data_IF_194650258718
#
_entry.id   IF_194650258718
#
_cell.length_a   1.000
_cell.length_b   1.000
_cell.length_c   1.000
_cell.angle_alpha   90.00
_cell.angle_beta   90.00
_cell.angle_gamma   90.00
#
_symmetry.space_group_name_H-M   'P 1'
#
loop_
_entity.id
_entity.type
_entity.pdbx_description
1 polymer ?
#
# COMPACT_ATOMS: atom_id res chain seq x y z
N UNK A 1 -21.78 -12.95 19.54
CA UNK A 1 -20.67 -12.12 19.05
C UNK A 1 -20.97 -12.28 17.60
N UNK A 2 -20.97 -11.74 16.31
CA UNK A 2 -21.50 -12.00 15.24
C UNK A 2 -19.46 -11.58 14.44
N UNK A 3 -18.76 -12.86 14.19
CA UNK A 3 -17.42 -12.97 14.14
C UNK A 3 -17.56 -12.08 12.71
N UNK A 4 -16.44 -10.60 13.11
CA UNK A 4 -16.48 -9.54 12.43
C UNK A 4 -15.09 -10.36 11.32
N UNK A 5 -15.83 -10.03 9.99
CA UNK A 5 -15.07 -10.42 9.01
C UNK A 5 -14.78 -9.15 8.38
N UNK A 6 -13.40 -9.48 7.83
CA UNK A 6 -12.67 -8.43 7.25
C UNK A 6 -12.31 -8.73 5.98
N UNK A 7 -12.08 -7.76 4.87
CA UNK A 7 -11.79 -8.12 3.53
C UNK A 7 -10.42 -7.27 3.18
N UNK A 8 -9.60 -7.79 3.16
CA UNK A 8 -8.44 -7.09 3.03
C UNK A 8 -7.79 -7.38 1.19
N UNK A 9 -7.21 -6.28 0.53
CA UNK A 9 -6.05 -5.98 -0.21
C UNK A 9 -4.85 -5.97 0.30
N UNK A 10 -3.90 -6.67 -0.03
CA UNK A 10 -2.88 -6.61 0.35
C UNK A 10 -1.94 -6.24 -1.07
N UNK A 11 -0.77 -5.76 -0.94
CA UNK A 11 0.52 -5.39 -2.27
C UNK A 11 1.75 -6.93 -1.74
N UNK A 12 2.07 -7.21 -2.99
CA UNK A 12 3.30 -8.14 -2.56
C UNK A 12 4.37 -7.55 -3.01
N UNK A 13 5.71 -7.30 -2.85
CA UNK A 13 6.76 -7.24 -3.64
C UNK A 13 8.15 -7.90 -3.15
N UNK A 14 9.01 -8.41 -4.41
CA UNK A 14 10.38 -9.03 -3.80
C UNK A 14 11.13 -8.29 -4.96
N UNK A 15 12.51 -8.63 -5.21
CA UNK A 15 13.40 -7.98 -5.83
C UNK A 15 14.86 -8.82 -5.33
N UNK A 16 14.47 -9.69 -4.63
CA UNK A 16 15.98 -10.69 -4.42
C UNK A 16 15.51 -11.84 -4.23
N UNK A 17 16.63 -13.17 -5.15
CA UNK A 17 16.60 -14.38 -4.95
C UNK A 17 15.45 -14.84 -6.11
N UNK A 18 15.21 -15.91 -5.37
CA UNK A 18 13.42 -16.83 -6.56
C UNK A 18 12.34 -16.02 -6.28
N UNK A 19 12.66 -14.58 -7.13
CA UNK A 19 11.33 -13.76 -6.98
C UNK A 19 9.37 -14.30 -7.13
N UNK A 20 9.54 -15.29 -8.16
CA UNK A 20 8.85 -15.91 -8.20
C UNK A 20 7.80 -16.62 -7.07
N UNK A 21 8.95 -17.53 -6.39
CA UNK A 21 8.80 -18.92 -5.50
C UNK A 21 9.14 -17.65 -4.20
N UNK A 22 9.25 -16.56 -3.92
CA UNK A 22 8.95 -15.79 -2.67
C UNK A 22 7.45 -15.50 -2.89
N UNK A 23 7.07 -14.65 -3.74
CA UNK A 23 5.55 -14.30 -3.54
C UNK A 23 4.45 -15.25 -3.43
N UNK A 24 4.92 -16.98 -4.16
CA UNK A 24 3.90 -17.91 -3.69
C UNK A 24 4.24 -18.47 -2.33
N UNK A 25 5.07 -18.64 -1.85
CA UNK A 25 5.59 -19.09 -0.21
C UNK A 25 4.99 -17.96 0.74
N UNK A 26 4.95 -16.50 0.09
CA UNK A 26 4.42 -15.09 0.80
C UNK A 26 2.78 -15.62 0.82
N UNK A 27 2.05 -16.04 -0.31
CA UNK A 27 0.60 -16.35 -0.72
C UNK A 27 0.07 -17.55 0.30
N UNK A 28 0.54 -18.58 0.36
CA UNK A 28 1.25 -19.56 1.03
C UNK A 28 0.82 -18.88 2.91
N UNK A 29 1.66 -18.45 3.01
CA UNK A 29 1.87 -18.22 4.57
C UNK A 29 0.53 -17.10 5.10
N UNK A 30 0.24 -16.44 3.96
CA UNK A 30 -1.00 -15.58 4.28
C UNK A 30 -2.14 -16.46 4.33
N UNK A 31 -2.19 -17.67 3.78
CA UNK A 31 -3.60 -18.88 3.41
C UNK A 31 -3.70 -19.10 4.97
N UNK A 32 -2.16 -19.53 5.47
CA UNK A 32 -2.19 -20.25 6.85
C UNK A 32 -2.49 -19.60 7.88
N UNK A 33 -1.97 -18.24 7.95
CA UNK A 33 -2.11 -17.74 9.40
C UNK A 33 -2.86 -16.60 9.41
N UNK A 34 -3.10 -15.89 8.41
CA UNK A 34 -4.23 -14.62 8.16
C UNK A 34 -5.71 -15.27 7.63
N UNK A 35 -5.76 -15.95 6.76
CA UNK A 35 -7.36 -16.09 6.38
C UNK A 35 -7.39 -16.69 4.87
N UNK A 36 -8.70 -16.99 4.10
CA UNK A 36 -8.34 -17.63 2.55
C UNK A 36 -7.82 -16.36 1.81
N UNK A 37 -7.09 -16.84 0.68
CA UNK A 37 -6.70 -16.02 -0.32
C UNK A 37 -8.30 -16.23 -1.36
N UNK A 38 -9.14 -15.07 -1.85
CA UNK A 38 -9.45 -15.21 -2.70
C UNK A 38 -9.35 -14.88 -4.16
N UNK A 39 -8.44 -13.77 -4.08
CA UNK A 39 -7.91 -14.02 -5.58
C UNK A 39 -6.67 -13.17 -5.42
N UNK A 40 -5.75 -13.77 -6.50
CA UNK A 40 -4.33 -12.89 -6.75
C UNK A 40 -4.58 -12.61 -8.17
N UNK A 41 -3.50 -11.42 -8.42
CA UNK A 41 -3.11 -11.11 -9.33
C UNK A 41 -2.45 -11.87 -10.43
N UNK A 42 -2.08 -11.71 -11.60
CA UNK A 42 -0.48 -12.38 -12.16
C UNK A 42 0.37 -10.98 -11.18
N UNK A 43 1.42 -11.73 -11.49
CA UNK A 43 3.06 -11.24 -11.44
C UNK A 43 3.51 -10.11 -12.27
N UNK A 44 3.93 -9.09 -11.65
CA UNK A 44 3.99 -7.75 -12.55
C UNK A 44 5.67 -7.12 -12.23
N UNK A 45 6.33 -7.74 -13.36
CA UNK A 45 7.71 -7.20 -13.46
C UNK A 45 7.68 -5.50 -13.82
N UNK A 46 8.54 -4.83 -12.66
CA UNK A 46 8.90 -3.55 -12.83
C UNK A 46 10.19 -2.89 -12.05
N UNK A 47 10.18 -1.83 -13.04
CA UNK A 47 11.94 -1.11 -12.01
C UNK A 47 11.77 -0.65 -10.42
N UNK A 48 12.67 -0.91 -9.85
CA UNK A 48 12.46 -0.05 -8.33
C UNK A 48 11.78 1.26 -8.61
N UNK A 49 11.10 1.48 -7.83
CA UNK A 49 10.23 2.71 -7.45
C UNK A 49 11.01 3.89 -5.84
N UNK A 50 11.49 4.73 -6.58
CA UNK A 50 12.14 5.44 -5.17
C UNK A 50 13.85 5.87 -5.06
N UNK A 51 14.31 4.25 -5.53
CA UNK A 51 15.62 4.35 -5.44
C UNK A 51 16.56 3.70 -6.79
N UNK A 52 17.78 3.38 -6.47
CA UNK A 52 18.54 2.79 -7.95
C UNK A 52 18.34 1.36 -7.32
N UNK A 53 18.18 0.46 -7.61
CA UNK A 53 19.02 -0.91 -7.72
C UNK A 53 19.08 -1.59 -9.17
N UNK A 54 20.08 -2.61 -9.36
CA UNK A 54 20.24 -3.33 -10.11
C UNK A 54 19.34 -4.75 -10.03
N UNK A 55 18.51 -4.58 -9.13
CA UNK A 55 17.32 -5.83 -9.12
C UNK A 55 16.01 -5.42 -9.60
N UNK A 56 15.44 -6.31 -10.70
CA UNK A 56 14.11 -5.44 -10.72
C UNK A 56 13.17 -6.19 -9.64
N UNK A 57 12.15 -5.33 -9.45
CA UNK A 57 10.94 -6.28 -8.71
C UNK A 57 10.06 -7.40 -9.52
N UNK A 58 9.34 -8.22 -8.54
CA UNK A 58 7.97 -8.73 -9.15
C UNK A 58 7.06 -8.24 -7.70
N UNK A 59 5.99 -7.63 -8.86
CA UNK A 59 5.16 -7.61 -7.63
C UNK A 59 3.78 -8.06 -8.05
N UNK A 60 2.70 -8.56 -6.48
CA UNK A 60 1.11 -8.87 -6.97
C UNK A 60 0.55 -8.12 -6.06
N UNK A 61 -0.81 -8.35 -6.27
CA UNK A 61 -1.86 -8.40 -5.03
C UNK A 61 -2.47 -9.25 -4.88
N UNK A 62 -3.81 -9.58 -3.79
CA UNK A 62 -4.07 -10.57 -3.56
C UNK A 62 -5.49 -9.84 -2.41
N UNK A 63 -6.79 -10.80 -2.64
CA UNK A 63 -8.12 -10.53 -1.73
C UNK A 63 -7.71 -11.49 -0.99
N UNK A 64 -7.78 -11.26 0.65
CA UNK A 64 -7.74 -11.97 1.78
C UNK A 64 -8.96 -12.09 2.48
N UNK A 65 -10.01 -12.69 2.82
CA UNK A 65 -10.96 -12.90 3.65
C UNK A 65 -10.74 -13.35 5.28
N UNK A 66 -10.71 -12.58 6.30
CA UNK A 66 -10.26 -12.88 7.64
C UNK A 66 -10.86 -12.51 8.68
N UNK A 67 -10.72 -12.95 9.69
CA UNK A 67 -11.50 -12.46 11.17
C UNK A 67 -10.92 -11.70 12.07
N UNK A 68 -9.40 -11.50 11.59
CA UNK A 68 -8.33 -10.84 12.00
C UNK A 68 -8.49 -9.00 11.34
N UNK A 69 -8.05 -8.32 12.72
CA UNK A 69 -8.44 -6.88 12.68
C UNK A 69 -7.64 -6.66 12.14
N UNK A 70 -7.23 -4.68 11.80
CA UNK A 70 -6.14 -4.38 10.89
C UNK A 70 -4.96 -4.72 11.90
N UNK A 71 -5.03 -3.88 13.27
CA UNK A 71 -3.79 -4.39 13.74
C UNK A 71 -3.02 -5.95 13.80
N UNK A 72 -3.99 -6.35 13.55
CA UNK A 72 -3.08 -8.30 13.65
C UNK A 72 -2.87 -8.66 12.84
N UNK A 73 -3.63 -8.07 11.50
CA UNK A 73 -3.24 -8.71 10.02
C UNK A 73 -1.64 -7.95 9.79
N UNK A 74 -1.63 -6.58 9.95
CA UNK A 74 -0.43 -6.15 10.51
C UNK A 74 0.63 -6.92 11.21
N UNK A 75 0.41 -6.90 12.15
CA UNK A 75 1.51 -8.47 13.00
C UNK A 75 1.75 -9.46 12.17
N UNK A 76 0.96 -9.88 11.41
CA UNK A 76 0.54 -10.99 10.84
C UNK A 76 1.69 -11.07 9.87
N UNK A 77 1.17 -10.27 9.24
CA UNK A 77 2.19 -10.04 7.69
C UNK A 77 3.62 -9.51 8.25
N UNK A 78 3.84 -8.80 8.93
CA UNK A 78 5.25 -8.53 9.38
C UNK A 78 5.88 -9.47 9.87
N UNK A 79 5.18 -10.68 10.86
CA UNK A 79 5.72 -11.74 11.09
C UNK A 79 6.67 -13.12 9.55
N UNK A 80 5.42 -12.90 8.83
CA UNK A 80 5.89 -13.29 7.33
C UNK A 80 7.11 -12.95 6.76
N UNK A 81 6.81 -11.13 6.77
CA UNK A 81 8.48 -11.15 6.22
C UNK A 81 9.52 -10.95 6.75
N UNK A 82 9.63 -11.40 7.91
CA UNK A 82 10.24 -11.67 9.15
C UNK A 82 10.89 -13.05 8.62
N UNK A 83 10.03 -13.74 9.07
CA UNK A 83 10.19 -15.66 8.64
C UNK A 83 11.27 -15.82 7.35
N UNK A 84 10.60 -14.77 6.05
CA UNK A 84 10.99 -14.67 5.07
C UNK A 84 12.48 -14.35 4.53
N UNK A 85 13.32 -13.64 5.91
CA UNK A 85 14.56 -13.17 5.55
C UNK A 85 14.50 -11.80 5.70
N UNK A 86 13.39 -10.70 5.59
CA UNK A 86 13.52 -9.74 5.81
C UNK A 86 13.86 -9.17 7.42
N UNK A 87 14.99 -8.60 7.65
CA UNK A 87 15.71 -8.21 8.76
C UNK A 87 15.61 -6.83 9.20
N UNK A 88 14.86 -5.98 8.51
CA UNK A 88 14.92 -4.57 8.42
C UNK A 88 14.11 -3.52 7.27
N UNK A 89 13.32 -2.82 7.96
CA UNK A 89 12.07 -2.06 6.90
C UNK A 89 13.18 -0.89 6.90
N UNK A 90 12.76 -0.14 5.50
CA UNK A 90 13.72 1.21 5.01
C UNK A 90 13.75 2.45 6.27
N UNK A 91 15.20 2.86 6.01
CA UNK A 91 15.24 3.47 7.12
C UNK A 91 15.29 5.30 6.80
N UNK A 92 14.48 5.83 7.48
CA UNK A 92 15.13 7.47 6.58
C UNK A 92 14.47 7.93 5.36
N UNK A 93 13.47 6.89 5.03
CA UNK A 93 12.90 7.14 3.41
C UNK A 93 14.01 6.41 2.36
N UNK A 94 15.24 5.78 2.88
CA UNK A 94 15.95 4.90 2.29
C UNK A 94 15.11 3.44 1.78
N UNK A 95 14.93 3.55 0.26
CA UNK A 95 14.83 2.02 0.35
C UNK A 95 15.56 1.03 -0.30
N UNK A 96 15.37 -0.34 0.48
CA UNK A 96 16.78 -1.37 0.45
C UNK A 96 15.77 -2.24 -0.91
N UNK A 97 16.62 -3.15 -1.09
CA UNK A 97 16.08 -4.55 -1.83
C UNK A 97 15.51 -5.42 -0.67
N UNK A 98 14.49 -6.09 -1.11
CA UNK A 98 14.17 -7.18 0.07
C UNK A 98 13.68 -8.55 -0.70
N UNK A 99 13.64 -9.19 0.23
CA UNK A 99 12.82 -10.90 -0.01
C UNK A 99 11.28 -10.98 -0.09
N UNK A 100 10.57 -10.31 0.32
CA UNK A 100 9.50 -9.95 0.23
C UNK A 100 9.13 -9.06 1.21
N UNK A 101 7.77 -7.93 0.65
CA UNK A 101 7.19 -6.75 1.38
C UNK A 101 5.94 -7.33 1.26
N UNK A 102 5.32 -7.01 1.75
CA UNK A 102 3.63 -7.33 2.26
C UNK A 102 2.78 -5.81 2.69
N UNK A 103 1.96 -5.07 1.62
CA UNK A 103 1.89 -3.75 2.15
C UNK A 103 0.50 -4.04 2.55
N UNK A 104 -0.46 -3.71 3.59
CA UNK A 104 -1.92 -3.75 3.36
C UNK A 104 -2.21 -2.48 2.94
N UNK A 105 -3.10 -2.75 1.70
CA UNK A 105 -3.95 -1.55 0.93
C UNK A 105 -5.21 -0.86 1.40
N UNK A 106 -5.71 -1.56 1.39
CA UNK A 106 -7.60 -1.43 1.84
C UNK A 106 -8.01 -2.73 2.50
N UNK A 107 -8.72 -2.26 3.60
CA UNK A 107 -9.53 -3.19 4.35
C UNK A 107 -10.85 -2.54 4.25
N UNK A 108 -11.69 -3.69 4.32
CA UNK A 108 -13.41 -3.41 4.40
C UNK A 108 -14.13 -4.21 4.78
N UNK A 109 -15.15 -3.57 5.93
CA UNK A 109 -16.05 -4.57 6.80
C UNK A 109 -16.74 -5.41 5.94
N UNK A 110 -17.73 -6.38 6.95
CA UNK A 110 -18.39 -7.29 5.88
C UNK A 110 -19.58 -6.74 5.50
N UNK A 111 -19.61 -4.97 5.35
CA UNK A 111 -20.94 -4.10 4.57
C UNK A 111 -19.85 -3.79 3.45
N UNK A 112 -19.01 -3.85 3.32
CA UNK A 112 -18.05 -3.59 2.35
C UNK A 112 -17.83 -2.40 2.11
N UNK A 113 -17.61 -1.50 3.65
CA UNK A 113 -17.38 0.01 4.24
C UNK A 113 -16.02 -0.20 4.09
N UNK A 114 -14.96 1.00 3.46
CA UNK A 114 -13.53 1.24 3.45
C UNK A 114 -13.58 1.46 4.95
N UNK A 115 -12.67 0.30 5.88
CA UNK A 115 -12.24 0.75 7.29
C UNK A 115 -10.88 1.48 7.55
N UNK A 116 -11.25 3.08 8.15
CA UNK A 116 -10.30 3.96 8.39
C UNK A 116 -9.29 4.00 9.53
N UNK A 117 -8.03 4.37 9.05
CA UNK A 117 -6.95 4.11 9.88
C UNK A 117 -6.17 5.63 10.25
N UNK A 118 -5.69 6.00 10.85
CA UNK A 118 -4.84 6.89 11.12
C UNK A 118 -3.97 6.91 12.36
N UNK A 119 -2.88 5.95 12.59
CA UNK A 119 -2.52 6.10 13.64
C UNK A 119 -0.97 5.82 13.44
N UNK A 120 0.22 6.63 13.80
CA UNK A 120 1.30 6.13 13.92
C UNK A 120 1.87 4.28 13.36
N UNK A 121 1.11 3.75 13.32
CA UNK A 121 1.52 2.70 13.27
C UNK A 121 0.72 1.94 12.22
N UNK A 122 -0.48 2.24 11.94
CA UNK A 122 -1.11 1.89 10.36
C UNK A 122 -1.93 3.01 9.82
N UNK A 123 -2.06 3.72 8.59
CA UNK A 123 -3.07 4.13 7.38
C UNK A 123 -3.39 3.39 6.50
N UNK A 124 -5.12 3.33 6.77
CA UNK A 124 -6.01 2.74 6.03
C UNK A 124 -7.04 3.92 5.36
N UNK A 125 -7.23 3.60 3.88
CA UNK A 125 -6.62 3.06 3.00
C UNK A 125 -4.86 3.28 2.99
N UNK A 126 -3.83 2.79 2.23
CA UNK A 126 -2.65 3.22 2.28
C UNK A 126 -2.29 4.47 1.73
N UNK A 127 -1.88 5.45 2.30
CA UNK A 127 -1.89 7.02 1.48
C UNK A 127 -1.20 7.29 0.30
N UNK A 128 -0.35 6.23 -0.44
CA UNK A 128 0.69 6.53 -1.45
C UNK A 128 -0.09 5.04 -2.54
N UNK A 129 -1.07 4.91 -2.37
CA UNK A 129 -1.51 3.34 -3.30
C UNK A 129 -1.60 4.42 -5.19
N UNK A 130 -2.30 5.08 -4.68
CA UNK A 130 -2.67 5.93 -6.18
C UNK A 130 -1.89 6.44 -6.94
N UNK A 131 -0.37 6.36 -6.55
CA UNK A 131 1.03 7.06 -6.97
C UNK A 131 1.49 5.94 -7.62
N UNK A 132 1.23 5.08 -7.39
CA UNK A 132 2.10 3.48 -7.27
C UNK A 132 1.49 2.47 -8.51
N UNK A 133 2.43 3.07 -9.27
CA UNK A 133 1.61 2.16 -10.57
C UNK A 133 1.83 0.16 -10.20
N UNK A 134 2.63 0.05 -9.58
CA UNK A 134 3.13 -1.56 -9.43
C UNK A 134 2.13 -1.91 -8.30
N UNK A 135 1.22 -1.24 -7.49
CA UNK A 135 0.15 -1.80 -6.78
C UNK A 135 -0.82 -1.76 -7.66
N UNK A 136 -1.36 0.38 -7.88
CA UNK A 136 -2.39 0.26 -8.99
C UNK A 136 -2.72 -1.36 -9.97
N UNK A 137 -1.54 -1.32 -10.80
CA UNK A 137 -2.02 -2.20 -11.82
C UNK A 137 -2.42 -3.71 -11.56
N UNK A 138 -1.79 -4.57 -10.38
CA UNK A 138 -2.15 -5.50 -9.94
C UNK A 138 -3.59 -5.64 -9.28
N UNK A 139 -3.96 -4.34 -8.13
CA UNK A 139 -5.21 -4.27 -7.28
C UNK A 139 -5.94 -4.17 -8.52
N UNK A 140 -6.27 -3.38 -9.64
CA UNK A 140 -7.13 -2.93 -10.83
C UNK A 140 -7.16 -4.74 -11.31
N UNK A 141 -6.36 -5.25 -11.70
CA UNK A 141 -7.14 -6.86 -12.15
C UNK A 141 -7.98 -7.27 -11.00
N UNK A 142 -7.90 -7.48 -10.02
CA UNK A 142 -8.57 -8.11 -8.93
C UNK A 142 -9.72 -7.39 -8.00
N UNK A 143 -9.78 -5.60 -8.42
CA UNK A 143 -10.47 -4.99 -7.94
C UNK A 143 -10.97 -4.05 -8.23
N UNK A 144 -11.45 -3.84 -9.47
CA UNK A 144 -11.12 -3.19 -10.85
C UNK A 144 -12.39 -1.12 -10.12
N UNK A 145 -12.99 -2.33 -9.27
CA UNK A 145 -14.20 -0.78 -9.29
C UNK A 145 -13.68 -0.13 -7.95
N UNK A 146 -12.74 -0.83 -6.69
CA UNK A 146 -11.93 -0.42 -6.11
C UNK A 146 -10.82 0.66 -6.27
N UNK A 147 -10.27 0.30 -7.56
CA UNK A 147 -9.09 0.82 -7.85
C UNK A 147 -9.77 2.55 -8.79
N UNK A 148 -11.23 2.40 -9.40
CA UNK A 148 -11.80 3.47 -9.58
C UNK A 148 -12.09 4.29 -8.67
N UNK A 149 -12.57 3.96 -7.74
CA UNK A 149 -12.77 4.78 -6.26
C UNK A 149 -11.76 5.49 -5.42
N UNK A 150 -10.62 4.89 -5.69
CA UNK A 150 -9.47 5.86 -5.82
C UNK A 150 -9.04 6.96 -6.21
N UNK A 151 -9.04 6.59 -7.48
CA UNK A 151 -9.12 7.30 -8.42
C UNK A 151 -9.98 8.57 -8.56
N UNK A 152 -11.39 8.45 -8.30
CA UNK A 152 -12.16 9.64 -8.30
C UNK A 152 -11.96 10.40 -6.77
N UNK A 153 -11.45 9.52 -5.95
CA UNK A 153 -11.60 10.44 -4.61
C UNK A 153 -10.33 11.60 -4.59
N UNK A 154 -9.07 10.94 -5.67
CA UNK A 154 -8.27 11.72 -5.52
C UNK A 154 -8.11 13.38 -6.49
N UNK A 155 -9.27 13.00 -7.61
CA UNK A 155 -9.08 14.11 -8.71
C UNK A 155 -9.88 15.14 -7.46
N UNK A 156 -11.09 14.42 -6.76
CA UNK A 156 -12.28 15.67 -5.96
C UNK A 156 -10.59 16.02 -4.92
N UNK A 157 -10.24 15.36 -4.34
CA UNK A 157 -9.04 16.09 -3.58
C UNK A 157 -8.34 17.18 -4.31
N UNK A 158 -7.79 16.60 -5.27
CA UNK A 158 -7.10 17.85 -6.17
C UNK A 158 -8.08 19.02 -6.70
N UNK A 159 -9.05 18.90 -7.06
CA UNK A 159 -10.12 20.03 -7.33
C UNK A 159 -10.12 20.83 -5.98
N UNK A 160 -10.64 20.11 -5.06
CA UNK A 160 -10.54 20.95 -4.11
C UNK A 160 -9.23 22.09 -3.06
N UNK A 161 -8.06 21.65 -3.85
CA UNK A 161 -6.94 22.36 -3.45
C UNK A 161 -6.94 22.83 -3.99
N UNK A 162 -7.50 23.30 -5.12
CA UNK A 162 -7.66 24.69 -6.27
C UNK A 162 -8.32 25.27 -6.27
N UNK A 163 -9.56 24.88 -5.56
CA UNK A 163 -10.62 25.99 -5.36
C UNK A 163 -10.71 26.91 -4.21
N UNK A 164 -9.29 26.08 -3.26
CA UNK A 164 -9.06 27.03 -2.02
C UNK A 164 -7.49 27.35 -2.26
N UNK A 165 -7.03 28.18 -3.16
CA UNK A 165 -5.67 28.64 -3.24
C UNK A 165 -5.65 29.27 -1.80
N UNK A 166 -4.25 29.37 -1.13
CA UNK A 166 -3.66 29.95 -0.10
C UNK A 166 -3.92 31.14 -0.38
N UNK A 167 -4.42 31.69 1.00
CA UNK A 167 -4.42 33.35 1.01
C UNK A 167 -2.52 33.74 1.12
N UNK A 168 -1.71 33.91 -0.29
CA UNK A 168 -0.66 34.11 -0.03
C UNK A 168 -0.69 35.41 0.71
N UNK A 169 -0.04 35.74 1.39
CA UNK A 169 -0.44 37.00 2.08
C UNK A 169 1.08 37.44 0.90
N UNK A 170 1.30 38.32 0.93
CA UNK A 170 2.05 39.68 -0.04
C UNK A 170 2.28 40.45 0.65
N UNK A 171 3.54 39.92 1.81
CA UNK A 171 4.60 41.02 2.41
C UNK A 171 4.57 42.21 1.53
N UNK A 172 4.04 43.21 1.16
CA UNK A 172 4.87 44.38 0.20
C UNK A 172 6.00 45.10 1.06
N UNK A 173 7.19 44.57 0.54
CA UNK A 173 8.26 45.52 1.07
C UNK A 173 8.56 46.82 0.48
N UNK A 174 7.90 47.85 0.84
CA UNK A 174 8.49 49.45 0.50
C UNK A 174 9.93 49.63 0.56
N UNK A 175 10.38 50.11 -0.79
CA UNK A 175 11.66 50.43 -0.82
C UNK A 175 12.17 51.55 -0.04
N UNK A 176 12.50 52.09 0.73
CA UNK A 176 13.27 53.13 1.41
C UNK A 176 13.77 53.78 -0.41
N UNK A 177 13.33 55.10 0.00
CA UNK A 177 14.06 56.08 -1.12
C UNK A 177 14.93 56.95 -0.28
N UNK A 178 16.04 56.91 -1.17
CA UNK A 178 17.26 57.62 -1.02
C UNK A 178 17.24 59.23 -0.92
N UNK A 179 17.68 60.02 0.04
CA UNK A 179 17.92 61.35 -0.16
C UNK A 179 18.89 61.68 -0.43
#
# INVERSE_FOLDING_TARGET
MEDSSFIYYLGLGTNLGNKEQNLRDAVQKIEERIGKVVSLSAFYATVPWGFDSANGFLNAACRVDTTLHPLQILESTQAIEYEMGRIGKSVDGIYHDRIIDIDLLICLDISGREVLMDTPQLKLPHPLIHLRDFVMKPLKEIAPELTYSILSKQKENEKNRIVHPASMGYTMYKSPREE
#
